data_IF_904052845880
#
_entry.id   IF_904052845880
#
_cell.length_a   1.000
_cell.length_b   1.000
_cell.length_c   1.000
_cell.angle_alpha   90.00
_cell.angle_beta   90.00
_cell.angle_gamma   90.00
#
_symmetry.space_group_name_H-M   'P 1'
#
loop_
_entity.id
_entity.type
_entity.pdbx_description
1 polymer ?
#
# COMPACT_ATOMS: atom_id res chain seq x y z
N UNK A 1 9.87 -72.73 24.43
CA UNK A 1 9.67 -73.25 23.02
C UNK A 1 8.24 -72.19 22.92
N UNK A 2 9.14 -70.44 22.47
CA UNK A 2 7.45 -69.37 22.51
C UNK A 2 7.87 -68.95 20.66
N UNK A 3 6.85 -69.14 20.43
CA UNK A 3 6.37 -68.82 19.03
C UNK A 3 6.20 -67.28 19.08
N UNK A 4 7.49 -66.72 18.46
CA UNK A 4 7.08 -65.16 18.27
C UNK A 4 5.89 -64.99 16.92
N UNK A 5 4.84 -64.73 16.82
CA UNK A 5 3.94 -63.75 15.84
C UNK A 5 4.43 -62.46 15.53
N UNK A 6 4.75 -62.56 14.11
CA UNK A 6 5.46 -61.74 13.21
C UNK A 6 4.47 -60.80 12.65
N UNK A 7 3.87 -59.75 13.16
CA UNK A 7 3.10 -58.89 12.64
C UNK A 7 3.18 -58.14 11.28
N UNK A 8 2.52 -58.82 10.71
CA UNK A 8 2.43 -57.72 9.09
C UNK A 8 1.81 -56.33 9.25
N UNK A 9 3.09 -55.64 8.90
CA UNK A 9 2.55 -54.00 8.67
C UNK A 9 2.03 -54.09 7.25
N UNK A 10 0.88 -53.60 7.32
CA UNK A 10 0.40 -53.72 5.97
C UNK A 10 0.56 -52.14 5.54
N UNK A 11 1.58 -51.99 4.07
CA UNK A 11 1.74 -50.60 3.68
C UNK A 11 0.79 -50.19 2.96
N UNK A 12 -0.12 -48.67 3.91
CA UNK A 12 -0.75 -48.26 2.70
C UNK A 12 0.26 -47.16 2.14
N UNK A 13 -0.54 -47.59 1.22
CA UNK A 13 0.00 -46.38 -0.55
C UNK A 13 -0.18 -44.95 0.23
N UNK A 14 1.12 -44.01 -0.47
CA UNK A 14 0.69 -43.06 0.12
C UNK A 14 -0.02 -42.27 -1.48
N UNK A 15 -1.55 -42.23 -0.90
CA UNK A 15 -2.60 -40.88 -1.97
C UNK A 15 -3.19 -40.57 -0.98
N UNK A 16 -2.83 -39.59 0.12
CA UNK A 16 -3.70 -38.96 0.81
C UNK A 16 -2.94 -37.50 0.95
N UNK A 17 -2.21 -36.41 0.23
CA UNK A 17 -1.67 -35.67 0.46
C UNK A 17 -2.80 -34.64 1.39
N UNK A 18 -2.95 -34.83 2.55
CA UNK A 18 -3.99 -34.16 3.51
C UNK A 18 -3.52 -32.63 3.31
N UNK A 19 -3.90 -31.94 2.75
CA UNK A 19 -4.03 -30.36 3.01
C UNK A 19 -3.79 -30.18 4.12
N UNK A 20 -2.17 -29.81 4.44
CA UNK A 20 -2.32 -29.43 6.15
C UNK A 20 -3.13 -27.99 5.62
N UNK A 21 -4.15 -27.84 6.29
CA UNK A 21 -5.15 -26.65 6.76
C UNK A 21 -4.50 -26.04 7.85
N UNK A 22 -3.55 -24.67 7.70
CA UNK A 22 -3.13 -23.94 8.48
C UNK A 22 -4.36 -23.63 9.88
N UNK A 23 -4.05 -24.50 10.71
CA UNK A 23 -4.43 -24.62 11.80
C UNK A 23 -4.85 -23.35 12.63
N UNK A 24 -5.09 -22.35 11.80
CA UNK A 24 -5.52 -21.28 12.83
C UNK A 24 -6.40 -21.10 14.25
N UNK A 25 -5.73 -21.00 15.56
CA UNK A 25 -6.04 -20.96 16.42
C UNK A 25 -7.38 -19.96 16.45
N UNK A 26 -8.57 -20.87 16.80
CA UNK A 26 -9.74 -19.82 16.79
C UNK A 26 -9.92 -18.56 17.63
N UNK A 27 -10.35 -17.29 16.87
CA UNK A 27 -10.66 -16.28 16.74
C UNK A 27 -10.39 -15.82 15.99
N UNK A 28 -12.11 -14.96 15.68
CA UNK A 28 -12.50 -14.50 14.70
C UNK A 28 -12.28 -15.15 13.19
N UNK A 29 -13.03 -15.35 12.57
CA UNK A 29 -13.64 -15.94 10.85
C UNK A 29 -14.07 -14.47 10.54
N UNK A 30 -12.98 -13.51 10.14
CA UNK A 30 -12.99 -12.43 9.67
C UNK A 30 -11.76 -12.49 8.79
N UNK A 31 -11.64 -12.25 7.29
CA UNK A 31 -10.71 -12.27 6.73
C UNK A 31 -9.42 -12.87 6.33
N UNK A 32 -9.40 -13.81 6.99
CA UNK A 32 -7.84 -14.18 7.64
C UNK A 32 -7.91 -15.50 6.27
N UNK A 33 -8.47 -15.79 5.61
CA UNK A 33 -8.98 -16.59 4.77
C UNK A 33 -8.72 -16.18 2.98
N UNK A 34 -8.26 -15.38 2.98
CA UNK A 34 -9.25 -14.10 2.04
C UNK A 34 -8.26 -13.33 1.19
N UNK A 35 -6.92 -13.67 0.79
CA UNK A 35 -6.59 -13.16 -0.79
C UNK A 35 -6.89 -13.67 -1.50
N UNK A 36 -7.52 -14.75 -1.57
CA UNK A 36 -8.54 -15.28 -3.25
C UNK A 36 -9.53 -14.51 -3.12
N UNK A 37 -10.79 -13.90 -2.15
CA UNK A 37 -11.55 -13.61 -2.06
C UNK A 37 -11.49 -11.94 -1.48
N UNK A 38 -10.27 -11.28 -1.05
CA UNK A 38 -10.16 -10.05 -1.01
C UNK A 38 -10.09 -9.51 -2.02
N UNK A 39 -9.07 -9.83 -3.04
CA UNK A 39 -8.76 -9.75 -4.24
C UNK A 39 -10.59 -9.50 -5.13
N UNK A 40 -11.42 -9.79 -5.27
CA UNK A 40 -13.19 -10.20 -5.46
C UNK A 40 -13.64 -9.40 -5.03
N UNK A 41 -13.80 -9.71 -3.29
CA UNK A 41 -14.87 -9.48 -2.92
C UNK A 41 -14.55 -8.10 -2.15
N UNK A 42 -13.03 -8.05 -1.52
CA UNK A 42 -12.69 -6.75 -0.46
C UNK A 42 -12.69 -5.92 -1.00
N UNK A 43 -11.43 -5.68 -2.06
CA UNK A 43 -11.13 -5.09 -3.32
C UNK A 43 -12.28 -4.30 -4.00
N UNK A 44 -13.44 -4.92 -4.48
CA UNK A 44 -14.33 -4.64 -5.02
C UNK A 44 -15.42 -3.71 -4.53
N UNK A 45 -15.73 -4.30 -2.74
CA UNK A 45 -17.07 -3.79 -1.93
C UNK A 45 -16.59 -2.78 -1.25
N UNK A 46 -14.92 -2.07 -0.81
CA UNK A 46 -14.57 -1.27 -0.37
C UNK A 46 -13.94 -0.09 -1.36
N UNK A 47 -14.29 1.04 -1.44
CA UNK A 47 -13.41 1.94 -2.30
C UNK A 47 -12.41 2.88 -1.33
N UNK A 48 -12.49 2.82 -0.07
CA UNK A 48 -11.15 3.08 0.42
C UNK A 48 -10.12 2.48 0.45
N UNK A 49 -10.25 0.69 0.75
CA UNK A 49 -9.07 0.10 0.46
C UNK A 49 -8.69 -0.23 -0.94
N UNK A 50 -9.45 0.30 -1.92
CA UNK A 50 -9.22 0.38 -3.43
C UNK A 50 -7.88 1.28 -3.99
N UNK A 51 -8.66 2.59 -3.54
CA UNK A 51 -8.29 3.86 -3.39
C UNK A 51 -6.87 3.93 -2.82
N UNK A 52 -6.79 3.45 -1.57
CA UNK A 52 -5.38 3.42 -0.63
C UNK A 52 -4.52 2.54 -1.30
N UNK A 53 -4.68 1.55 -1.41
CA UNK A 53 -3.90 0.55 -2.45
C UNK A 53 -3.30 1.00 -3.65
N UNK A 54 -4.56 1.64 -4.59
CA UNK A 54 -3.90 2.16 -5.64
C UNK A 54 -2.93 3.37 -5.78
N UNK A 55 -3.40 4.36 -4.63
CA UNK A 55 -2.52 5.46 -4.42
C UNK A 55 -0.85 5.10 -4.06
N UNK A 56 -1.33 4.07 -3.17
CA UNK A 56 0.57 3.42 -2.84
C UNK A 56 1.28 2.64 -3.72
N UNK A 57 0.51 1.42 -4.71
CA UNK A 57 0.68 1.13 -6.13
C UNK A 57 1.40 1.68 -7.11
N UNK A 58 0.37 3.09 -7.38
CA UNK A 58 1.08 3.89 -8.52
C UNK A 58 1.73 5.16 -8.14
N UNK A 59 2.41 4.92 -6.93
CA UNK A 59 3.24 6.05 -6.56
C UNK A 59 4.13 5.82 -6.21
N UNK A 60 4.97 4.18 -6.05
CA UNK A 60 5.81 4.17 -6.45
C UNK A 60 6.09 2.93 -7.57
N UNK A 61 4.79 2.90 -8.60
CA UNK A 61 5.49 2.29 -9.96
C UNK A 61 5.60 3.34 -11.24
N UNK A 62 5.26 4.68 -10.37
CA UNK A 62 5.36 5.68 -11.63
C UNK A 62 6.82 6.12 -11.11
N UNK A 63 7.89 5.59 -10.30
CA UNK A 63 9.27 5.90 -10.45
C UNK A 63 9.80 5.02 -11.69
N UNK A 64 11.12 5.69 -11.94
CA UNK A 64 11.71 5.04 -13.20
C UNK A 64 13.13 4.44 -12.66
N UNK A 65 13.22 3.52 -12.87
CA UNK A 65 14.89 2.53 -12.38
C UNK A 65 15.81 3.64 -13.16
N UNK A 66 16.89 3.68 -12.02
CA UNK A 66 18.35 3.99 -12.64
C UNK A 66 19.10 3.08 -11.80
N UNK A 67 20.53 3.04 -12.83
CA UNK A 67 21.46 1.93 -12.32
C UNK A 67 22.86 3.31 -12.01
N UNK A 68 23.07 2.54 -11.02
CA UNK A 68 24.01 3.30 -10.40
C UNK A 68 25.21 2.10 -10.36
N UNK A 69 26.58 2.69 -10.07
CA UNK A 69 28.21 2.24 -10.02
C UNK A 69 28.24 2.31 -8.64
N UNK A 70 29.41 1.24 -8.25
CA UNK A 70 30.12 1.36 -6.96
C UNK A 70 30.65 2.47 -6.32
N UNK A 71 30.69 4.05 -7.12
CA UNK A 71 30.87 5.03 -6.93
C UNK A 71 29.68 6.24 -6.27
N UNK A 72 28.38 5.63 -7.11
CA UNK A 72 27.00 6.22 -6.72
C UNK A 72 26.92 7.38 -8.33
N UNK A 73 27.23 7.00 -8.94
CA UNK A 73 26.94 7.45 -10.34
C UNK A 73 26.40 6.88 -11.08
N UNK A 74 25.35 7.49 -12.13
CA UNK A 74 24.55 6.87 -12.68
C UNK A 74 24.89 6.05 -14.07
N UNK A 75 24.68 4.93 -14.40
CA UNK A 75 25.08 4.20 -15.60
C UNK A 75 24.02 4.27 -16.71
N UNK A 76 24.20 5.37 -17.58
CA UNK A 76 23.20 5.72 -18.66
C UNK A 76 23.81 4.47 -19.49
N UNK A 77 23.39 3.41 -19.73
CA UNK A 77 24.05 2.25 -20.14
C UNK A 77 23.00 1.21 -20.93
N UNK A 78 22.10 1.98 -22.09
CA UNK A 78 20.97 0.93 -23.01
C UNK A 78 21.16 -0.15 -23.02
N UNK A 79 22.41 -0.17 -23.45
CA UNK A 79 22.70 -1.90 -24.07
C UNK A 79 22.99 -2.76 -22.91
N UNK A 80 23.33 -1.97 -21.38
CA UNK A 80 22.75 -3.02 -20.21
C UNK A 80 21.99 -4.34 -19.99
N UNK A 81 22.43 -5.46 -20.01
CA UNK A 81 21.39 -6.08 -19.71
C UNK A 81 20.42 -6.08 -18.82
N UNK A 82 20.51 -5.32 -17.86
CA UNK A 82 19.48 -5.05 -16.77
C UNK A 82 18.52 -3.87 -17.10
N UNK A 83 19.40 -2.66 -17.77
CA UNK A 83 18.43 -1.80 -18.52
C UNK A 83 17.66 -2.26 -19.28
N UNK A 84 17.56 -3.00 -20.44
CA UNK A 84 16.58 -4.27 -20.95
C UNK A 84 15.68 -4.84 -20.33
N UNK A 85 16.35 -5.57 -19.19
CA UNK A 85 15.00 -6.29 -18.09
C UNK A 85 14.24 -5.17 -17.87
N UNK A 86 15.06 -4.60 -17.12
CA UNK A 86 13.98 -3.01 -16.20
C UNK A 86 13.05 -2.82 -17.05
N UNK A 87 13.37 -2.27 -18.88
CA UNK A 87 12.80 -2.07 -19.41
C UNK A 87 11.51 -2.19 -19.67
N UNK A 88 11.55 -3.62 -19.85
CA UNK A 88 10.68 -4.88 -20.43
C UNK A 88 10.92 -6.25 -19.64
N UNK A 89 10.55 -6.29 -18.48
CA UNK A 89 10.57 -7.44 -17.51
C UNK A 89 10.07 -8.62 -18.09
N UNK A 90 9.02 -8.83 -18.70
CA UNK A 90 8.33 -10.03 -19.21
C UNK A 90 7.87 -9.55 -20.79
N UNK A 91 7.09 -10.41 -21.49
CA UNK A 91 6.65 -9.71 -22.76
C UNK A 91 5.29 -9.36 -22.58
N UNK A 92 4.34 -8.02 -23.12
CA UNK A 92 3.23 -7.71 -22.04
C UNK A 92 3.54 -7.06 -21.00
N UNK A 93 4.89 -6.95 -20.15
CA UNK A 93 4.07 -6.40 -18.80
C UNK A 93 5.60 -5.41 -18.63
N UNK A 94 5.39 -3.59 -18.86
CA UNK A 94 6.46 -3.01 -18.45
C UNK A 94 6.79 -3.09 -16.94
N UNK A 95 7.79 -2.07 -16.42
CA UNK A 95 7.91 -2.25 -15.31
C UNK A 95 7.15 -1.82 -14.44
N UNK A 96 6.71 -0.77 -15.00
CA UNK A 96 5.48 0.01 -14.18
C UNK A 96 4.35 -0.96 -13.51
N UNK A 97 4.22 -1.66 -14.94
CA UNK A 97 3.32 -2.49 -14.51
C UNK A 97 3.46 -3.46 -13.17
N UNK A 98 4.18 -4.71 -14.03
CA UNK A 98 5.21 -5.14 -12.83
C UNK A 98 5.44 -4.75 -11.03
N UNK A 99 5.74 -3.26 -10.65
CA UNK A 99 5.70 -2.59 -9.76
C UNK A 99 4.65 -2.40 -9.20
N UNK A 100 3.32 -2.14 -9.94
CA UNK A 100 2.35 -1.85 -9.68
C UNK A 100 1.62 -3.00 -8.85
N UNK A 101 1.95 -4.15 -9.67
CA UNK A 101 1.37 -5.30 -8.72
C UNK A 101 1.93 -5.53 -8.15
N UNK A 102 3.43 -5.76 -7.94
CA UNK A 102 3.99 -6.20 -6.57
C UNK A 102 3.79 -5.57 -5.61
N UNK A 103 3.48 -4.16 -5.58
CA UNK A 103 3.02 -3.11 -4.53
C UNK A 103 1.64 -3.53 -3.96
N UNK A 104 0.81 -3.78 -4.92
CA UNK A 104 -0.69 -3.95 -4.57
C UNK A 104 -1.00 -5.40 -3.70
N UNK A 105 -0.06 -6.56 -4.33
CA UNK A 105 0.45 -7.41 -3.31
C UNK A 105 0.84 -7.53 -1.86
N UNK A 106 1.70 -6.57 -1.75
CA UNK A 106 2.47 -6.11 -0.20
C UNK A 106 1.55 -5.41 0.48
N UNK A 107 0.73 -4.80 -0.25
CA UNK A 107 -0.32 -4.02 0.49
C UNK A 107 -1.50 -4.44 1.18
N UNK A 108 -1.87 -5.75 -0.02
CA UNK A 108 -2.76 -6.78 0.39
C UNK A 108 -3.06 -7.73 1.56
N UNK A 109 -1.14 -8.59 1.02
CA UNK A 109 -1.26 -9.74 1.55
C UNK A 109 -0.04 -9.74 2.37
N UNK A 110 0.92 -8.15 2.38
CA UNK A 110 2.31 -8.07 3.52
C UNK A 110 3.63 -8.69 2.14
N UNK A 111 3.54 -9.46 1.24
CA UNK A 111 4.22 -10.12 0.44
C UNK A 111 3.94 -10.04 -0.79
N UNK A 112 5.45 -9.52 -1.40
CA UNK A 112 5.27 -9.51 -3.08
C UNK A 112 5.92 -10.93 -3.56
N UNK A 113 6.03 -11.34 -4.33
CA UNK A 113 6.94 -12.27 -4.71
C UNK A 113 7.48 -11.91 -6.29
N UNK A 114 8.37 -11.89 -7.05
CA UNK A 114 8.84 -11.53 -8.14
C UNK A 114 9.88 -12.78 -8.46
N UNK A 115 8.86 -13.63 -9.63
CA UNK A 115 10.11 -14.88 -10.15
C UNK A 115 11.10 -14.65 -11.33
N UNK A 116 11.94 -15.13 -10.88
CA UNK A 116 13.48 -14.44 -12.01
C UNK A 116 13.21 -15.69 -12.89
N UNK A 117 13.33 -15.99 -14.39
CA UNK A 117 13.84 -16.58 -15.17
C UNK A 117 15.36 -16.50 -15.56
N UNK A 118 16.22 -17.40 -15.57
CA UNK A 118 17.41 -17.47 -15.50
C UNK A 118 17.59 -18.21 -16.71
N UNK A 119 18.52 -17.47 -17.46
CA UNK A 119 19.23 -18.77 -18.10
C UNK A 119 20.89 -18.11 -18.53
N UNK A 120 21.45 -19.40 -19.05
CA UNK A 120 22.84 -18.77 -19.18
C UNK A 120 23.93 -17.44 -19.20
N UNK A 121 22.65 -16.57 -19.51
CA UNK A 121 23.15 -15.25 -19.76
C UNK A 121 22.71 -14.48 -18.63
N UNK A 122 22.52 -14.69 -17.43
CA UNK A 122 21.73 -14.32 -16.33
C UNK A 122 20.44 -14.11 -16.13
N UNK A 123 19.63 -13.28 -15.29
CA UNK A 123 17.92 -13.44 -15.56
C UNK A 123 17.43 -12.59 -16.81
N UNK A 124 16.65 -13.37 -17.92
CA UNK A 124 16.05 -12.88 -19.04
C UNK A 124 14.45 -12.48 -18.65
N UNK A 125 13.92 -12.85 -17.63
CA UNK A 125 12.33 -12.13 -17.06
C UNK A 125 12.46 -12.61 -16.05
N UNK A 126 11.37 -11.09 -15.58
CA UNK A 126 10.68 -11.46 -14.02
C UNK A 126 9.42 -11.08 -14.03
N UNK A 127 8.58 -11.64 -13.34
CA UNK A 127 7.35 -11.92 -13.20
C UNK A 127 6.64 -11.60 -11.86
N UNK A 128 5.99 -10.36 -11.53
CA UNK A 128 5.17 -10.51 -10.23
C UNK A 128 3.68 -11.99 -10.02
N UNK A 129 3.83 -12.49 -8.78
CA UNK A 129 2.92 -13.60 -9.03
C UNK A 129 2.68 -13.61 -7.96
N UNK A 130 0.76 -14.31 -7.75
CA UNK A 130 0.00 -13.69 -6.73
C UNK A 130 0.45 -14.66 -5.71
N UNK A 131 0.82 -13.68 -4.61
CA UNK A 131 0.83 -14.28 -2.81
C UNK A 131 0.41 -15.64 -2.86
N UNK A 132 -1.14 -16.01 -3.25
CA UNK A 132 -2.07 -17.29 -3.12
C UNK A 132 -1.17 -18.20 -4.10
N UNK A 133 -0.63 -18.08 -4.56
CA UNK A 133 0.13 -18.87 -5.76
C UNK A 133 1.52 -19.65 -5.32
N UNK A 134 2.00 -19.01 -4.26
CA UNK A 134 3.32 -19.30 -3.56
C UNK A 134 3.06 -20.05 -2.57
N UNK A 135 3.88 -20.68 -2.20
CA UNK A 135 4.45 -21.71 -0.65
C UNK A 135 5.90 -21.88 -0.76
N UNK A 136 6.22 -21.22 0.77
CA UNK A 136 7.59 -21.96 1.09
C UNK A 136 7.37 -23.11 2.05
N UNK A 137 8.81 -23.92 1.61
CA UNK A 137 9.10 -25.06 2.18
C UNK A 137 10.21 -24.49 3.40
N UNK A 138 10.19 -24.73 4.12
CA UNK A 138 10.58 -24.41 5.72
C UNK A 138 11.68 -24.95 5.75
N UNK A 139 13.27 -24.53 5.67
CA UNK A 139 14.69 -24.87 5.77
C UNK A 139 15.19 -26.16 6.94
N UNK A 140 14.09 -25.34 8.25
CA UNK A 140 14.44 -25.58 9.65
C UNK A 140 15.44 -25.08 10.28
N UNK A 141 16.30 -24.39 9.40
CA UNK A 141 17.67 -23.54 9.55
C UNK A 141 16.99 -21.74 9.66
N UNK A 142 17.63 -21.08 10.89
CA UNK A 142 17.35 -20.35 10.93
C UNK A 142 17.94 -18.94 10.36
N UNK A 143 19.13 -19.14 9.77
CA UNK A 143 19.40 -18.21 8.79
C UNK A 143 19.05 -18.22 7.26
N UNK A 144 18.72 -19.40 6.73
CA UNK A 144 18.27 -19.87 5.64
C UNK A 144 16.44 -20.10 6.01
N UNK A 145 15.53 -19.49 6.13
CA UNK A 145 14.32 -20.14 6.72
C UNK A 145 13.27 -20.69 5.46
N UNK A 146 13.60 -20.30 4.36
CA UNK A 146 13.01 -20.93 3.12
C UNK A 146 14.22 -21.88 2.76
N UNK A 147 13.57 -23.52 2.53
CA UNK A 147 14.42 -24.17 1.83
C UNK A 147 14.36 -23.96 -0.09
N UNK A 148 12.54 -23.72 -0.24
CA UNK A 148 12.48 -23.50 -1.53
C UNK A 148 11.01 -23.18 -1.61
N UNK A 149 11.21 -22.71 -2.71
CA UNK A 149 9.22 -21.83 -3.27
C UNK A 149 8.37 -22.62 -4.03
N UNK A 150 7.22 -22.98 -3.88
CA UNK A 150 6.65 -23.71 -4.71
C UNK A 150 5.50 -22.53 -4.96
N UNK A 151 5.34 -22.79 -6.49
CA UNK A 151 4.89 -21.73 -7.00
C UNK A 151 3.74 -22.11 -8.10
N UNK A 152 2.68 -22.56 -7.73
CA UNK A 152 1.09 -23.32 -8.24
C UNK A 152 0.63 -22.47 -9.40
N UNK A 153 0.66 -22.52 -10.71
CA UNK A 153 0.23 -21.72 -11.68
C UNK A 153 -1.11 -22.52 -12.63
N UNK A 154 -1.90 -22.62 -12.34
CA UNK A 154 -3.18 -23.72 -12.69
C UNK A 154 -3.24 -24.65 -12.82
N UNK A 155 -2.35 -25.79 -13.52
CA UNK A 155 -2.72 -27.57 -13.38
C UNK A 155 -1.18 -27.61 -13.11
N UNK A 156 0.02 -26.85 -12.93
CA UNK A 156 1.56 -27.00 -12.98
C UNK A 156 1.91 -26.49 -11.57
N UNK A 157 2.70 -27.18 -11.04
CA UNK A 157 3.27 -27.12 -9.44
C UNK A 157 4.70 -26.90 -10.38
N UNK A 158 5.46 -25.86 -9.84
CA UNK A 158 7.06 -25.29 -10.10
C UNK A 158 7.70 -24.82 -8.65
N UNK A 159 8.50 -25.69 -9.12
CA UNK A 159 9.63 -25.79 -7.57
C UNK A 159 10.97 -24.48 -8.20
N UNK A 160 11.24 -23.44 -7.21
CA UNK A 160 11.68 -22.69 -7.33
C UNK A 160 12.36 -22.66 -6.21
N UNK A 161 14.28 -22.20 -6.62
CA UNK A 161 14.74 -22.07 -5.56
C UNK A 161 15.06 -20.84 -4.88
N UNK A 162 15.49 -20.42 -3.51
CA UNK A 162 15.42 -18.88 -2.99
C UNK A 162 15.67 -18.15 -3.76
N UNK A 163 17.06 -18.19 -4.51
CA UNK A 163 17.75 -16.98 -5.40
C UNK A 163 16.71 -16.79 -6.32
N UNK A 164 15.85 -17.66 -7.05
CA UNK A 164 14.71 -17.35 -8.00
C UNK A 164 13.62 -16.95 -7.77
N UNK A 165 13.48 -16.33 -6.61
CA UNK A 165 12.24 -15.45 -6.01
C UNK A 165 12.70 -14.49 -5.46
N UNK A 166 12.48 -13.33 -5.90
CA UNK A 166 12.34 -12.42 -4.95
C UNK A 166 11.65 -11.74 -4.04
N UNK A 167 11.84 -11.89 -3.53
CA UNK A 167 10.76 -11.97 -1.35
C UNK A 167 10.82 -10.42 -1.39
N UNK A 168 9.72 -9.27 -1.29
CA UNK A 168 9.39 -7.93 -0.66
C UNK A 168 8.51 -8.42 -0.12
N UNK A 169 8.81 -8.11 1.41
CA UNK A 169 7.57 -8.32 2.35
C UNK A 169 7.40 -7.44 3.79
N UNK A 170 6.49 -7.51 4.43
CA UNK A 170 6.44 -6.21 5.64
C UNK A 170 6.97 -6.65 6.36
N UNK A 171 6.82 -6.43 8.05
CA UNK A 171 6.76 -7.20 8.96
C UNK A 171 7.17 -8.61 9.15
N UNK A 172 7.93 -9.53 9.54
CA UNK A 172 7.68 -10.77 9.59
C UNK A 172 6.76 -11.17 10.75
N UNK A 173 6.06 -12.10 10.72
CA UNK A 173 5.35 -12.90 11.39
C UNK A 173 6.53 -13.93 11.84
N UNK A 174 6.13 -14.46 13.48
CA UNK A 174 7.04 -15.63 13.73
C UNK A 174 7.63 -16.74 12.87
N UNK A 175 7.14 -17.01 11.88
CA UNK A 175 7.64 -18.12 11.05
C UNK A 175 8.55 -17.45 10.50
N UNK A 176 9.30 -16.02 10.33
CA UNK A 176 10.42 -16.14 10.05
C UNK A 176 10.39 -15.61 8.45
N UNK A 177 9.40 -16.14 7.29
CA UNK A 177 9.55 -15.76 5.81
C UNK A 177 8.49 -15.30 5.61
N UNK A 178 7.24 -15.13 5.82
CA UNK A 178 5.77 -14.74 5.59
C UNK A 178 5.78 -13.37 6.51
N UNK A 179 5.21 -12.15 5.66
CA UNK A 179 5.21 -10.83 5.80
C UNK A 179 3.56 -10.77 6.14
N UNK A 180 3.50 -9.64 7.39
CA UNK A 180 2.27 -9.33 7.87
C UNK A 180 1.79 -8.04 7.42
N UNK A 181 0.32 -8.23 6.50
CA UNK A 181 -0.47 -6.98 6.00
C UNK A 181 -0.79 -5.81 6.78
N UNK A 182 -0.66 -4.94 6.20
CA UNK A 182 -0.98 -3.82 6.82
C UNK A 182 -2.62 -3.88 7.25
N UNK A 183 -3.32 -4.39 6.19
CA UNK A 183 -4.41 -4.31 6.71
C UNK A 183 -5.27 -5.68 7.66
N UNK A 184 -4.11 -6.56 7.89
CA UNK A 184 -4.32 -7.02 9.11
C UNK A 184 -4.71 -6.54 10.34
N UNK A 185 -3.91 -5.07 10.78
CA UNK A 185 -4.19 -4.70 11.62
C UNK A 185 -5.17 -3.53 11.85
N UNK A 186 -6.03 -3.85 10.42
CA UNK A 186 -7.33 -2.88 10.37
C UNK A 186 -8.42 -4.09 10.06
N UNK A 187 -8.44 -5.24 10.25
CA UNK A 187 -9.50 -6.07 10.15
C UNK A 187 -11.09 -5.59 10.54
N UNK A 188 -10.60 -5.33 12.02
CA UNK A 188 -12.19 -5.34 12.53
C UNK A 188 -12.34 -4.03 12.28
N UNK A 189 -12.37 -2.78 11.24
CA UNK A 189 -12.42 -1.68 10.72
C UNK A 189 -13.06 -1.87 9.06
N UNK A 190 -12.44 -3.13 8.96
CA UNK A 190 -13.36 -3.05 7.12
C UNK A 190 -14.01 -3.93 7.80
N UNK A 191 -14.40 -4.86 8.58
CA UNK A 191 -15.36 -5.70 8.43
C UNK A 191 -16.35 -5.09 9.21
N UNK A 192 -16.28 -3.99 9.95
CA UNK A 192 -17.57 -3.20 10.49
C UNK A 192 -18.40 -2.35 9.74
N UNK A 193 -16.75 -1.77 8.67
CA UNK A 193 -17.53 -0.68 7.54
C UNK A 193 -18.43 -1.29 6.53
N UNK A 194 -18.04 -2.75 6.21
CA UNK A 194 -18.53 -3.81 5.25
C UNK A 194 -20.02 -4.04 5.82
N UNK A 195 -20.73 -4.40 7.11
CA UNK A 195 -21.33 -4.49 7.64
C UNK A 195 -22.42 -3.31 7.65
N UNK A 196 -21.50 -2.16 8.09
CA UNK A 196 -22.56 -1.18 8.14
C UNK A 196 -23.08 -0.84 6.87
N UNK A 197 -22.37 -1.20 5.98
CA UNK A 197 -23.08 -1.03 4.47
C UNK A 197 -23.89 -2.11 4.30
N UNK A 198 -23.86 -2.78 4.29
CA UNK A 198 -25.03 -4.67 4.06
C UNK A 198 -25.90 -4.30 5.36
N UNK A 199 -25.51 -3.69 6.16
CA UNK A 199 -26.91 -3.17 7.36
C UNK A 199 -27.71 -2.00 6.36
N UNK A 200 -27.04 -1.05 5.83
CA UNK A 200 -27.79 0.62 5.13
C UNK A 200 -28.65 0.01 4.24
N UNK A 201 -27.48 -0.69 2.96
CA UNK A 201 -28.23 -1.47 2.39
C UNK A 201 -29.63 -2.15 2.23
N UNK A 202 -29.69 -2.68 3.39
CA UNK A 202 -30.69 -4.15 3.85
C UNK A 202 -31.88 -3.34 4.00
N UNK A 203 -31.52 -2.22 4.98
CA UNK A 203 -32.65 -0.92 5.32
C UNK A 203 -33.57 -0.29 4.11
N UNK A 204 -32.56 -0.23 3.06
CA UNK A 204 -32.92 0.63 2.46
C UNK A 204 -33.92 -0.17 1.32
N UNK A 205 -33.68 -1.48 1.04
CA UNK A 205 -33.93 -2.39 0.50
C UNK A 205 -35.66 -2.79 1.23
N UNK A 206 -35.15 -2.92 2.56
CA UNK A 206 -36.69 -2.78 3.47
C UNK A 206 -37.49 -2.44 3.27
N UNK A 207 -37.45 -0.92 3.18
CA UNK A 207 -37.97 0.66 2.77
C UNK A 207 -37.71 1.30 4.24
N UNK A 208 -36.41 1.45 4.87
CA UNK A 208 -36.17 1.58 5.85
C UNK A 208 -37.20 1.68 7.38
N UNK A 209 -38.27 0.65 7.58
CA UNK A 209 -38.80 0.54 8.33
C UNK A 209 -38.15 -0.91 9.45
N UNK A 210 -38.48 -0.11 11.00
CA UNK A 210 -38.42 -0.45 11.78
C UNK A 210 -38.34 -1.91 11.93
N UNK A 211 -38.00 -3.27 12.77
CA UNK A 211 -38.77 -4.33 12.72
C UNK A 211 -40.12 -4.03 13.68
N UNK A 212 -41.25 -5.03 12.94
CA UNK A 212 -42.69 -4.89 13.62
C UNK A 212 -42.87 -5.91 14.31
N UNK A 213 -43.26 -5.78 15.01
CA UNK A 213 -43.58 -6.68 16.43
C UNK A 213 -45.39 -6.73 15.70
N UNK A 214 -45.71 -8.37 15.53
CA UNK A 214 -47.49 -8.55 15.14
C UNK A 214 -47.53 -9.51 16.24
N UNK A 215 -48.72 -8.63 17.39
CA UNK A 215 -49.31 -9.83 17.87
C UNK A 215 -50.55 -10.21 17.69
N UNK A 216 -50.72 -11.43 18.21
CA UNK A 216 -52.01 -11.95 17.43
C UNK A 216 -52.75 -12.80 19.21
N UNK A 217 -54.06 -12.67 19.15
CA UNK A 217 -54.65 -12.79 20.41
C UNK A 217 -55.24 -14.03 20.72
N UNK A 218 -54.88 -14.75 19.69
CA UNK A 218 -55.15 -16.24 19.62
C UNK A 218 -53.89 -17.00 19.23
N UNK A 219 -52.99 -18.13 19.71
CA UNK A 219 -52.56 -19.31 19.22
C UNK A 219 -52.77 -19.52 18.00
N UNK A 220 -51.43 -19.31 17.11
CA UNK A 220 -51.63 -19.64 15.82
C UNK A 220 -50.75 -21.69 16.08
N UNK A 221 -51.73 -22.61 15.03
CA UNK A 221 -51.17 -23.42 14.85
C UNK A 221 -50.05 -23.67 14.08
N UNK A 222 -48.88 -24.46 13.75
CA UNK A 222 -47.46 -24.26 14.15
C UNK A 222 -47.93 -24.17 11.98
N UNK A 223 -48.43 -24.57 11.39
CA UNK A 223 -49.02 -24.36 9.91
C UNK A 223 -49.81 -23.04 9.37
N UNK A 224 -50.90 -22.52 9.76
CA UNK A 224 -51.30 -21.71 10.26
C UNK A 224 -49.83 -20.20 10.51
N UNK A 225 -49.09 -20.38 11.42
CA UNK A 225 -47.99 -19.27 11.60
C UNK A 225 -46.99 -19.21 10.25
N UNK A 226 -46.63 -20.54 9.74
CA UNK A 226 -45.88 -20.46 8.65
C UNK A 226 -46.45 -19.89 7.21
N UNK A 227 -47.85 -20.18 6.89
CA UNK A 227 -48.51 -19.11 6.11
C UNK A 227 -48.98 -17.67 6.37
N UNK A 228 -48.77 -17.50 7.56
CA UNK A 228 -49.53 -16.40 7.74
C UNK A 228 -47.38 -15.20 7.78
N UNK A 229 -46.62 -16.13 8.05
CA UNK A 229 -45.58 -15.60 7.69
C UNK A 229 -45.02 -15.34 6.27
N UNK A 230 -45.38 -16.67 5.64
CA UNK A 230 -44.70 -16.35 4.02
C UNK A 230 -45.61 -15.27 3.31
N UNK A 231 -47.33 -14.91 3.70
CA UNK A 231 -47.60 -14.02 3.12
C UNK A 231 -47.12 -12.58 3.40
N UNK A 232 -47.00 -12.53 4.63
CA UNK A 232 -46.51 -11.17 5.33
C UNK A 232 -45.05 -10.81 4.89
N UNK A 233 -43.81 -12.00 4.52
CA UNK A 233 -42.96 -11.47 3.65
C UNK A 233 -43.42 -11.67 1.84
N UNK A 234 -44.06 -12.37 1.66
CA UNK A 234 -44.49 -11.60 0.04
C UNK A 234 -45.14 -10.47 -0.59
N UNK A 235 -45.78 -10.15 1.05
CA UNK A 235 -46.45 -8.40 0.84
C UNK A 235 -45.67 -7.48 1.35
N UNK A 236 -44.50 -7.87 2.48
CA UNK A 236 -43.63 -6.38 2.37
C UNK A 236 -42.25 -6.23 2.65
N UNK A 237 -42.17 -7.45 2.09
CA UNK A 237 -40.63 -7.85 1.89
C UNK A 237 -40.23 -6.93 0.48
N UNK A 238 -39.18 -6.37 0.83
CA UNK A 238 -38.63 -5.91 -0.69
C UNK A 238 -38.82 -4.68 -0.96
N UNK A 239 -37.92 -3.48 -1.97
CA UNK A 239 -37.81 -2.55 -2.14
C UNK A 239 -39.19 -1.75 -2.81
N UNK A 240 -39.93 -2.51 -3.96
CA UNK A 240 -41.04 -2.73 -4.25
C UNK A 240 -42.08 -2.57 -3.71
N UNK A 241 -42.21 -2.80 -2.31
CA UNK A 241 -43.04 -2.72 -1.38
C UNK A 241 -43.08 -1.70 -0.27
N UNK A 242 -42.04 -0.91 -0.26
CA UNK A 242 -42.05 0.00 0.28
C UNK A 242 -42.92 1.04 0.96
N UNK A 243 -43.45 1.05 1.80
CA UNK A 243 -44.47 2.33 1.69
C UNK A 243 -46.19 2.06 1.97
N UNK A 244 -46.02 0.50 1.32
CA UNK A 244 -47.58 -0.46 1.26
C UNK A 244 -48.06 -0.06 2.75
N UNK A 245 -49.56 -0.21 3.12
CA UNK A 245 -50.01 -0.01 4.26
C UNK A 245 -50.50 -1.16 4.69
N UNK A 246 -50.20 -1.44 5.85
CA UNK A 246 -50.52 -2.98 6.22
C UNK A 246 -51.87 -2.76 7.22
N UNK A 247 -52.81 -3.46 6.44
CA UNK A 247 -54.14 -3.89 7.43
C UNK A 247 -54.21 -4.91 8.15
N UNK A 248 -54.47 -5.20 8.90
CA UNK A 248 -54.82 -6.53 10.13
C UNK A 248 -55.77 -6.72 10.36
N UNK A 249 -56.55 -8.23 10.38
CA UNK A 249 -57.64 -8.49 10.49
C UNK A 249 -57.76 -9.72 11.49
N UNK A 250 -58.63 -9.58 12.79
CA UNK A 250 -58.78 -10.44 13.78
C UNK A 250 -58.31 -10.03 15.02
N UNK A 251 -57.68 -8.27 15.29
CA UNK A 251 -58.00 -8.20 16.37
C UNK A 251 -56.02 -8.16 16.82
N UNK A 252 -55.29 -8.69 15.81
CA UNK A 252 -53.98 -8.17 15.54
C UNK A 252 -53.08 -6.98 15.72
N UNK A 253 -52.51 -6.72 16.69
CA UNK A 253 -51.62 -5.55 16.51
C UNK A 253 -50.49 -5.60 16.34
N UNK A 254 -49.83 -4.35 15.70
CA UNK A 254 -48.82 -4.19 15.21
C UNK A 254 -48.42 -2.79 16.15
N UNK A 255 -46.45 -3.20 16.40
CA UNK A 255 -46.43 -2.56 17.13
C UNK A 255 -44.88 -2.18 16.36
N UNK A 256 -44.21 -1.07 16.63
CA UNK A 256 -43.17 -0.74 15.61
C UNK A 256 -42.22 -0.31 16.53
N UNK A 257 -41.50 -1.44 17.00
CA UNK A 257 -39.98 -1.62 18.30
C UNK A 257 -38.73 -0.98 17.52
N UNK A 258 -39.04 -0.61 16.87
CA UNK A 258 -37.72 -0.03 15.80
C UNK A 258 -36.66 1.08 16.53
N UNK A 259 -35.36 1.03 16.58
CA UNK A 259 -34.43 2.29 16.61
C UNK A 259 -34.41 2.87 15.50
N UNK A 260 -34.83 4.42 15.93
CA UNK A 260 -34.59 5.84 14.31
C UNK A 260 -33.29 5.06 14.04
N UNK A 261 -33.33 6.06 12.38
CA UNK A 261 -31.94 5.78 11.84
C UNK A 261 -31.09 7.24 12.57
N UNK A 262 -31.87 7.67 13.39
CA UNK A 262 -31.29 9.02 14.28
C UNK A 262 -30.39 8.56 14.90
N UNK A 263 -30.93 7.33 16.06
CA UNK A 263 -30.38 7.35 16.99
C UNK A 263 -28.82 5.89 16.97
N UNK A 264 -28.92 5.78 15.58
CA UNK A 264 -27.24 5.13 15.17
C UNK A 264 -26.69 5.81 14.43
N UNK A 265 -25.67 6.67 14.70
CA UNK A 265 -24.77 7.78 14.38
C UNK A 265 -23.80 7.23 13.08
N UNK A 266 -24.41 5.88 12.62
CA UNK A 266 -23.56 4.92 11.15
C UNK A 266 -22.28 6.01 10.32
N UNK A 267 -23.10 7.08 10.15
CA UNK A 267 -22.48 8.30 9.58
C UNK A 267 -21.01 8.69 9.88
N UNK A 268 -20.51 8.63 11.07
CA UNK A 268 -19.62 9.44 11.61
C UNK A 268 -18.94 7.64 11.81
N UNK A 269 -19.61 6.49 12.07
CA UNK A 269 -18.95 5.49 12.48
C UNK A 269 -18.28 4.74 11.31
N UNK A 270 -18.87 5.06 9.73
CA UNK A 270 -18.20 4.92 8.73
C UNK A 270 -17.11 5.84 8.15
N UNK A 271 -16.98 6.92 8.92
CA UNK A 271 -16.17 7.71 8.18
C UNK A 271 -14.64 7.64 9.45
N UNK A 272 -15.46 7.16 10.80
CA UNK A 272 -13.87 6.60 11.78
C UNK A 272 -13.08 5.23 10.70
N UNK A 273 -13.90 4.04 10.89
CA UNK A 273 -13.64 2.66 10.00
C UNK A 273 -12.92 3.46 8.77
N UNK A 274 -12.90 4.05 8.13
CA UNK A 274 -12.57 4.88 6.77
C UNK A 274 -10.96 5.27 6.97
N UNK A 275 -10.84 6.07 8.25
CA UNK A 275 -9.74 6.61 8.47
C UNK A 275 -8.72 5.74 9.37
N UNK A 276 -9.43 4.54 10.05
CA UNK A 276 -8.43 3.89 10.33
C UNK A 276 -7.62 2.59 9.39
N UNK A 277 -8.62 2.87 8.48
CA UNK A 277 -8.23 2.15 6.66
C UNK A 277 -6.96 3.14 6.17
N UNK A 278 -7.42 4.37 6.33
CA UNK A 278 -6.52 5.08 5.91
C UNK A 278 -4.95 5.38 6.70
N UNK A 279 -4.95 4.82 8.13
CA UNK A 279 -3.93 5.06 9.05
C UNK A 279 -3.06 3.63 8.91
N UNK A 280 -3.90 2.57 8.56
CA UNK A 280 -3.41 1.20 8.43
C UNK A 280 -2.42 1.11 6.91
N UNK A 281 -2.56 1.85 6.12
CA UNK A 281 -2.30 1.81 4.95
C UNK A 281 -1.34 3.22 4.74
N UNK A 282 -1.06 3.83 5.39
CA UNK A 282 0.23 4.76 5.54
C UNK A 282 -0.78 6.03 4.26
N UNK A 283 -1.95 6.27 4.24
CA UNK A 283 -2.08 7.33 3.34
C UNK A 283 -3.11 8.41 4.38
N UNK A 284 -2.74 9.46 4.48
CA UNK A 284 -3.33 10.39 4.44
C UNK A 284 -5.29 10.63 4.16
N UNK A 285 -6.06 10.83 5.23
CA UNK A 285 -7.40 10.63 4.79
C UNK A 285 -7.98 11.48 3.63
N UNK A 286 -7.09 12.86 3.31
CA UNK A 286 -7.08 13.75 2.51
C UNK A 286 -6.99 13.37 1.38
N UNK A 287 -5.80 12.72 0.99
CA UNK A 287 -6.32 11.91 -0.18
C UNK A 287 -6.66 10.53 -1.04
N UNK A 288 -7.66 9.72 -0.08
CA UNK A 288 -8.42 9.02 -0.14
C UNK A 288 -9.57 9.37 -0.45
N UNK A 289 -10.37 10.72 0.15
CA UNK A 289 -11.05 10.96 -0.42
C UNK A 289 -12.25 12.11 0.59
N UNK A 290 -11.31 12.11 1.92
CA UNK A 290 -12.03 12.66 3.38
C UNK A 290 -11.94 14.39 2.58
N UNK A 291 -13.06 14.79 2.94
CA UNK A 291 -12.94 16.60 2.31
C UNK A 291 -13.27 17.32 3.64
N UNK A 292 -13.05 16.45 4.88
CA UNK A 292 -13.75 17.36 6.27
C UNK A 292 -12.79 18.63 6.45
N UNK A 293 -11.08 18.89 6.35
CA UNK A 293 -10.40 19.09 6.37
C UNK A 293 -9.43 19.81 5.00
N UNK A 294 -10.65 19.89 4.18
CA UNK A 294 -9.63 20.02 2.59
C UNK A 294 -8.98 21.78 2.42
N UNK A 295 -7.94 21.93 2.58
CA UNK A 295 -7.74 23.31 2.43
C UNK A 295 -6.36 23.15 1.69
N UNK A 296 -6.00 24.30 0.30
CA UNK A 296 -4.96 23.83 -0.54
C UNK A 296 -3.64 23.75 0.03
N UNK A 297 -3.41 23.99 1.22
CA UNK A 297 -2.34 23.73 2.49
C UNK A 297 -2.47 22.36 2.99
N UNK A 298 -3.57 22.27 3.63
CA UNK A 298 -3.26 20.57 3.99
C UNK A 298 -3.45 19.56 2.69
N UNK A 299 -3.88 19.78 1.61
CA UNK A 299 -3.78 18.80 0.41
C UNK A 299 -2.23 18.83 0.16
N UNK A 300 -1.32 19.83 0.20
CA UNK A 300 -0.04 19.79 0.27
C UNK A 300 1.01 19.45 1.28
N UNK A 301 0.62 19.36 1.86
CA UNK A 301 1.06 18.42 3.17
C UNK A 301 0.75 17.54 3.47
N UNK A 302 -0.07 16.90 3.05
CA UNK A 302 -0.95 15.67 3.11
C UNK A 302 -0.01 15.00 2.00
N UNK A 303 0.06 15.62 1.19
CA UNK A 303 1.18 15.23 0.11
C UNK A 303 2.74 14.55 -0.06
N UNK A 304 3.18 15.86 1.20
CA UNK A 304 4.61 15.66 1.60
C UNK A 304 4.88 14.40 2.46
N UNK A 305 3.64 14.75 3.30
CA UNK A 305 3.65 13.37 4.42
C UNK A 305 3.80 11.64 3.67
N UNK A 306 2.98 12.28 2.83
CA UNK A 306 2.73 10.55 2.18
C UNK A 306 3.89 9.92 1.38
N UNK A 307 4.42 11.22 0.35
CA UNK A 307 5.86 10.96 -0.48
C UNK A 307 7.12 10.39 1.24
N UNK A 308 7.06 11.76 1.87
CA UNK A 308 7.98 11.27 3.01
C UNK A 308 7.98 9.81 3.82
N UNK A 309 6.62 9.83 4.11
CA UNK A 309 6.44 8.63 5.20
C UNK A 309 5.97 7.23 4.88
N UNK A 310 5.41 7.36 3.78
CA UNK A 310 4.92 5.96 2.80
C UNK A 310 5.69 5.60 1.54
N UNK A 311 5.85 6.65 0.56
CA UNK A 311 6.07 6.48 -0.76
C UNK A 311 7.75 5.70 -0.96
N UNK A 312 8.02 6.75 -0.66
CA UNK A 312 9.77 6.42 -0.08
C UNK A 312 10.28 5.22 0.52
N UNK A 313 9.78 4.81 1.98
CA UNK A 313 10.41 3.81 2.44
C UNK A 313 9.81 2.56 1.82
N UNK A 314 9.14 2.49 0.60
CA UNK A 314 8.18 1.23 0.15
C UNK A 314 9.35 1.09 -1.15
N UNK A 315 9.19 1.85 -1.85
CA UNK A 315 10.37 2.51 -2.80
C UNK A 315 11.61 2.00 -2.70
N UNK A 316 12.16 1.97 -1.44
CA UNK A 316 14.11 1.66 -1.26
C UNK A 316 13.74 0.59 -0.75
N UNK A 317 12.68 -0.23 0.11
CA UNK A 317 12.67 -1.64 0.06
C UNK A 317 12.23 -2.23 -1.02
N UNK A 318 11.88 -1.61 -2.44
CA UNK A 318 11.60 -2.78 -3.38
C UNK A 318 12.40 -1.79 -4.18
N UNK A 319 13.28 -1.18 -4.51
CA UNK A 319 14.53 -1.07 -5.44
C UNK A 319 16.08 -2.06 -4.24
N UNK A 320 15.57 -1.54 -3.51
CA UNK A 320 16.81 -2.50 -2.61
C UNK A 320 16.96 -4.49 -2.61
N UNK A 321 15.76 -4.33 -2.48
CA UNK A 321 15.64 -6.17 -2.98
C UNK A 321 15.57 -6.52 -4.22
N UNK A 322 15.40 -5.59 -5.29
CA UNK A 322 15.61 -5.81 -6.59
C UNK A 322 17.41 -5.59 -6.95
N UNK A 323 17.72 -4.75 -6.05
CA UNK A 323 19.27 -4.39 -6.40
C UNK A 323 20.41 -5.82 -5.50
N UNK A 324 19.81 -6.63 -4.84
CA UNK A 324 20.22 -7.70 -3.94
C UNK A 324 19.85 -8.68 -4.62
N UNK A 325 18.97 -8.97 -5.53
CA UNK A 325 18.43 -10.03 -6.35
C UNK A 325 19.35 -9.76 -8.09
N UNK A 326 19.52 -9.04 -8.64
CA UNK A 326 20.49 -8.93 -9.58
C UNK A 326 21.23 -8.10 -10.30
N UNK A 327 21.63 -7.30 -9.11
CA UNK A 327 22.86 -6.67 -9.67
C UNK A 327 24.03 -7.77 -8.62
N UNK A 328 25.08 -8.16 -10.10
CA UNK A 328 26.50 -9.27 -9.26
C UNK A 328 27.61 -8.45 -8.88
N UNK A 329 28.09 -8.77 -8.52
CA UNK A 329 29.93 -9.17 -7.92
C UNK A 329 30.22 -8.81 -9.27
N UNK A 330 31.54 -7.43 -9.47
CA UNK A 330 32.08 -7.45 -10.66
C UNK A 330 31.36 -6.81 -11.98
N UNK A 331 29.90 -6.55 -11.67
CA UNK A 331 29.38 -5.89 -12.68
C UNK A 331 29.60 -4.51 -12.74
N UNK A 332 29.58 -4.04 -13.73
CA UNK A 332 29.34 -2.02 -14.03
C UNK A 332 28.44 -1.23 -12.85
N UNK A 333 26.98 -2.41 -12.28
CA UNK A 333 26.14 -1.63 -11.90
C UNK A 333 26.22 -2.52 -10.47
N UNK A 334 26.22 -1.64 -9.62
CA UNK A 334 26.28 -2.12 -7.86
C UNK A 334 24.88 -2.37 -7.66
N UNK A 335 24.15 -1.30 -8.02
CA UNK A 335 22.82 -0.82 -7.48
C UNK A 335 21.59 -0.10 -8.27
N UNK A 336 20.10 -0.68 -8.01
CA UNK A 336 19.35 -0.04 -8.98
C UNK A 336 18.23 0.85 -7.95
N UNK A 337 18.56 1.92 -8.44
CA UNK A 337 17.27 2.93 -7.58
C UNK A 337 16.41 3.47 -8.39
N UNK A 338 16.36 4.91 -7.55
CA UNK A 338 15.07 5.92 -8.73
C UNK A 338 15.40 7.54 -8.07
N UNK A 339 15.06 8.13 -8.82
CA UNK A 339 14.94 9.51 -8.35
C UNK A 339 13.97 10.17 -7.71
N UNK A 340 14.72 10.27 -6.09
CA UNK A 340 13.89 10.94 -5.38
C UNK A 340 12.69 12.29 -5.47
N UNK A 341 13.26 12.87 -6.71
CA UNK A 341 12.62 13.85 -7.06
C UNK A 341 11.43 13.68 -8.00
N UNK A 342 10.90 12.70 -8.50
CA UNK A 342 10.13 12.07 -9.00
C UNK A 342 8.78 11.36 -8.41
N UNK A 343 9.19 11.85 -6.60
CA UNK A 343 7.93 11.70 -5.62
C UNK A 343 7.05 12.95 -5.79
N UNK A 344 5.83 13.08 -5.97
CA UNK A 344 4.85 14.17 -6.04
C UNK A 344 5.33 14.47 -4.33
N UNK A 345 5.27 15.94 -3.98
CA UNK A 345 5.76 15.68 -2.56
C UNK A 345 6.83 16.14 -1.92
N UNK A 346 7.60 15.12 -2.73
CA UNK A 346 9.34 15.82 -2.39
C UNK A 346 10.30 16.20 -3.75
N UNK A 347 8.95 16.84 -4.31
CA UNK A 347 9.66 18.34 -5.15
C UNK A 347 9.66 19.64 -4.61
N UNK A 348 10.62 19.58 -4.18
CA UNK A 348 10.90 21.00 -3.39
C UNK A 348 9.98 21.83 -4.40
N UNK A 349 9.75 22.75 -3.26
CA UNK A 349 8.85 23.64 -3.55
C UNK A 349 9.86 25.12 -3.88
N UNK A 350 10.39 25.33 -5.58
CA UNK A 350 11.31 25.77 -6.29
C UNK A 350 11.18 27.08 -6.02
N UNK A 351 9.48 27.73 -5.76
CA UNK A 351 9.86 29.08 -5.39
C UNK A 351 9.99 29.50 -4.06
N UNK A 352 9.85 28.77 -3.05
CA UNK A 352 10.07 28.40 -1.97
C UNK A 352 11.59 28.71 -1.57
N UNK A 353 11.86 27.62 -2.41
CA UNK A 353 13.91 27.49 -2.28
C UNK A 353 14.40 28.22 -2.88
N UNK A 354 14.00 29.52 -4.19
CA UNK A 354 14.48 30.49 -4.82
C UNK A 354 14.01 31.63 -3.60
N UNK A 355 13.07 32.04 -3.08
CA UNK A 355 12.81 32.76 -2.22
C UNK A 355 13.75 32.93 -0.69
N UNK A 356 13.95 31.52 -0.29
CA UNK A 356 14.54 31.36 0.70
C UNK A 356 16.38 31.47 0.47
N UNK A 357 16.49 31.29 -0.95
CA UNK A 357 17.90 31.58 -1.53
C UNK A 357 18.42 32.90 -1.60
N UNK A 358 17.40 33.52 -1.96
CA UNK A 358 16.88 35.39 -2.50
C UNK A 358 17.19 36.18 -1.23
N UNK A 359 16.83 36.01 -0.15
CA UNK A 359 16.84 36.10 1.29
C UNK A 359 18.09 36.15 1.87
N UNK A 360 19.04 34.52 1.75
CA UNK A 360 20.54 34.48 2.01
C UNK A 360 21.30 35.27 1.71
N UNK A 361 22.29 36.58 2.11
CA UNK A 361 22.96 37.19 2.22
C UNK A 361 24.29 36.69 2.36
N UNK A 362 24.45 35.53 3.09
CA UNK A 362 26.02 34.74 3.38
C UNK A 362 26.13 33.87 2.08
N UNK A 363 25.52 33.35 1.35
CA UNK A 363 25.94 32.55 0.01
C UNK A 363 26.19 33.59 -0.82
N UNK A 364 27.24 33.05 -1.49
CA UNK A 364 27.65 33.51 -3.06
C UNK A 364 26.84 33.00 -4.45
N UNK A 365 26.66 33.90 -5.53
CA UNK A 365 25.71 33.57 -6.35
C UNK A 365 26.13 31.77 -7.14
N UNK A 366 27.24 31.40 -7.17
CA UNK A 366 27.19 30.34 -7.66
C UNK A 366 27.21 28.98 -6.67
N UNK A 367 27.52 29.30 -5.50
CA UNK A 367 26.49 28.59 -3.82
C UNK A 367 24.98 28.49 -4.40
N UNK A 368 24.37 29.76 -4.75
CA UNK A 368 22.92 30.06 -4.76
C UNK A 368 22.29 29.21 -6.15
N UNK A 369 23.39 29.50 -7.15
CA UNK A 369 23.15 28.31 -8.83
C UNK A 369 23.58 27.11 -8.11
N UNK A 370 24.56 26.69 -7.47
CA UNK A 370 24.62 25.26 -7.52
C UNK A 370 23.82 24.74 -6.81
N UNK A 371 22.64 25.07 -5.88
CA UNK A 371 21.39 24.95 -5.09
C UNK A 371 20.10 24.36 -6.10
N UNK A 372 20.31 25.44 -7.19
CA UNK A 372 19.82 25.08 -7.84
C UNK A 372 19.54 24.95 -9.27
N UNK A 373 20.57 23.89 -9.48
CA UNK A 373 21.00 23.04 -10.38
C UNK A 373 21.68 23.44 -11.40
N UNK A 374 21.91 25.08 -11.01
CA UNK A 374 22.56 26.31 -12.48
C UNK A 374 23.92 25.65 -12.65
N UNK A 375 24.48 25.71 -13.85
CA UNK A 375 26.48 26.32 -14.22
C UNK A 375 26.44 27.71 -13.17
N UNK A 376 28.02 27.25 -13.13
CA UNK A 376 28.56 28.92 -12.57
C UNK A 376 29.05 29.72 -13.21
N UNK A 377 28.65 31.21 -12.79
CA UNK A 377 29.01 32.60 -13.63
C UNK A 377 30.40 32.86 -13.61
N UNK A 378 30.99 33.68 -14.32
CA UNK A 378 31.99 34.01 -13.80
C UNK A 378 32.00 35.03 -12.83
N UNK A 379 32.51 35.31 -12.01
CA UNK A 379 33.01 36.78 -10.61
C UNK A 379 31.67 36.32 -9.96
N UNK A 380 31.13 35.22 -10.49
CA UNK A 380 29.23 34.60 -9.41
C UNK A 380 30.42 34.08 -7.62
N UNK A 381 31.33 33.62 -7.57
CA UNK A 381 31.96 33.71 -5.72
C UNK A 381 32.30 34.50 -4.46
N UNK A 382 31.82 35.80 -5.12
CA UNK A 382 31.50 36.80 -4.30
C UNK A 382 30.17 36.89 -3.43
N UNK A 383 30.48 37.19 -2.33
CA UNK A 383 29.46 37.19 -1.30
C UNK A 383 29.26 38.89 -1.09
N UNK A 384 27.95 39.01 -2.16
CA UNK A 384 27.26 40.40 -1.75
C UNK A 384 26.43 40.88 -0.37
N UNK A 385 26.84 42.27 -0.07
CA UNK A 385 25.96 42.30 1.26
C UNK A 385 25.77 43.66 0.97
N UNK A 386 24.35 43.92 1.94
CA UNK A 386 24.08 45.31 2.34
C UNK A 386 22.67 45.78 1.13
N UNK A 387 22.32 46.64 1.30
CA UNK A 387 21.07 47.34 0.24
C UNK A 387 20.93 47.63 -1.35
N UNK A 388 22.97 47.94 -1.31
CA UNK A 388 23.44 48.04 -2.49
C UNK A 388 24.04 46.70 -3.35
N UNK A 389 24.25 45.69 -2.61
CA UNK A 389 24.65 44.41 -2.83
C UNK A 389 25.91 44.64 -3.65
N UNK A 390 26.94 45.19 -2.49
CA UNK A 390 28.27 45.82 -2.59
C UNK A 390 28.84 44.29 -1.97
N UNK A 391 30.30 43.73 -2.54
CA UNK A 391 31.38 42.92 -2.16
C UNK A 391 31.55 42.68 -0.71
N UNK A 392 31.44 41.97 -0.13
CA UNK A 392 31.92 42.46 1.20
C UNK A 392 33.48 42.82 1.83
N UNK A 393 34.35 42.37 0.89
CA UNK A 393 35.26 42.96 0.36
C UNK A 393 35.91 44.75 0.68
N UNK A 394 34.77 45.76 -0.03
CA UNK A 394 34.73 46.70 0.18
C UNK A 394 33.93 47.42 1.09
N UNK A 395 33.10 46.66 2.39
CA UNK A 395 32.41 46.75 3.05
C UNK A 395 33.73 46.82 4.53
N UNK A 396 34.79 46.41 4.41
CA UNK A 396 35.56 46.06 5.20
C UNK A 396 37.24 46.99 5.34
N UNK A 397 36.87 47.85 4.50
CA UNK A 397 37.60 48.96 4.34
C UNK A 397 37.23 49.80 5.22
N UNK A 398 38.50 49.74 6.45
CA UNK A 398 37.99 50.97 7.58
C UNK A 398 37.66 52.36 7.05
N UNK A 399 36.67 52.74 8.23
CA UNK A 399 36.20 54.24 7.75
C UNK A 399 37.58 54.78 8.02
N UNK A 400 38.68 54.44 9.10
CA UNK A 400 39.87 55.08 9.18
C UNK A 400 40.81 55.83 7.97
N UNK A 401 40.84 54.91 6.86
CA UNK A 401 41.68 54.66 5.70
C UNK A 401 40.95 56.06 5.09
N UNK A 402 39.54 56.15 4.53
CA UNK A 402 39.47 56.74 3.97
C UNK A 402 39.65 58.84 4.36
N UNK A 403 39.60 58.95 5.68
CA UNK A 403 40.39 59.77 6.23
C UNK A 403 41.88 60.32 6.36
N UNK A 404 42.86 59.66 6.00
CA UNK A 404 43.72 59.88 5.76
C UNK A 404 44.54 60.37 4.48
N UNK A 405 43.79 59.84 2.83
CA UNK A 405 43.90 60.10 2.00
C UNK A 405 43.42 61.88 1.31
N UNK A 406 42.42 61.99 1.94
CA UNK A 406 42.17 63.61 1.89
C UNK A 406 43.19 64.63 2.75
N UNK A 407 44.07 64.30 3.39
CA UNK A 407 44.96 64.81 4.26
C UNK A 407 46.39 65.49 3.47
N UNK A 408 46.56 64.93 2.29
CA UNK A 408 48.50 64.77 1.85
C UNK A 408 47.47 65.95 0.48
N UNK A 409 46.27 66.28 0.35
CA UNK A 409 46.14 67.58 -0.84
C UNK A 409 45.75 68.73 -0.70
N UNK A 410 45.99 69.22 0.67
CA UNK A 410 45.93 70.55 1.78
C UNK A 410 47.45 71.10 2.25
N UNK A 411 48.51 70.81 1.31
CA UNK A 411 49.61 71.61 2.10
C UNK A 411 50.45 72.18 0.55
#
# INVERSE_FOLDING_TARGET
MAILKRREVKSSSPTDVDHVGMIHGGGSQGLTSLYSSQLDDGLRANPYIMRCVDLRASAVASLTPILYDDDGNEVDDKNHPLSRLLRRPSPGISFQGMTYQAQMHLALNGNAYLWTIKTIRGVERIHAIPPSAVSAFPSGNLLDPVARWQIVTGTQTIQADPSDVIHVHGPLKADGYTGISPLDSASQSVDAQTEARIWNTSMMRNGAKPSMTISTPEVMTPTAFQNFKAKLNAMFSGGRNAGKIMVLDGGKTATYDGFSARDMDYSAGITLTAREICLALGVPPELAGDSANKTYANAQEAHREFAINTVAPLANQYFEALSIALCMEGDNVARIGYDASQIEGMKSDESALISALTSCDFLTDNEKRARLSYDAIPDGDIVLTGMGKVPRSEIVSDPMEMLNDNREDIL
#
